data_IF_396827232580
#
_entry.id   IF_396827232580
#
_cell.length_a   1.000
_cell.length_b   1.000
_cell.length_c   1.000
_cell.angle_alpha   90.00
_cell.angle_beta   90.00
_cell.angle_gamma   90.00
#
_symmetry.space_group_name_H-M   'P 1'
#
loop_
_entity.id
_entity.type
_entity.pdbx_description
1 polymer ?
#
# COMPACT_ATOMS: atom_id res chain seq x y z
N UNK A 1 12.93 0.71 -1.24
CA UNK A 1 13.33 -0.12 -2.73
C UNK A 1 12.32 0.25 -3.75
N UNK A 2 13.22 0.27 -4.55
CA UNK A 2 12.63 0.02 -6.16
C UNK A 2 13.54 -0.89 -6.99
N UNK A 3 12.25 -1.91 -7.57
CA UNK A 3 12.48 -3.00 -7.75
C UNK A 3 13.29 -2.74 -9.51
N UNK A 4 12.32 -1.50 -9.97
CA UNK A 4 13.09 -1.44 -11.34
C UNK A 4 11.89 -2.18 -12.81
N UNK A 5 10.80 -2.86 -12.28
CA UNK A 5 10.29 -3.84 -12.69
C UNK A 5 9.14 -3.04 -14.36
N UNK A 6 8.95 -3.48 -15.29
CA UNK A 6 7.82 -3.69 -15.87
C UNK A 6 6.57 -3.80 -15.22
N UNK A 7 5.20 -3.38 -14.86
CA UNK A 7 4.29 -4.28 -14.66
C UNK A 7 2.92 -3.83 -15.24
N UNK A 8 2.81 -4.62 -15.87
CA UNK A 8 1.05 -5.00 -16.08
C UNK A 8 -0.10 -4.04 -15.77
N UNK A 9 -0.82 -3.34 -16.66
CA UNK A 9 -2.30 -2.66 -15.40
C UNK A 9 -3.09 -3.29 -15.32
N UNK A 10 -2.94 -4.91 -15.80
CA UNK A 10 -3.90 -5.64 -15.18
C UNK A 10 -3.62 -6.63 -14.48
N UNK A 11 -4.34 -7.14 -13.16
CA UNK A 11 -3.79 -8.30 -12.30
C UNK A 11 -3.88 -9.32 -13.08
N UNK A 12 -3.89 -10.44 -12.62
CA UNK A 12 -4.48 -12.41 -12.63
C UNK A 12 -6.14 -12.01 -13.27
N UNK A 13 -6.57 -11.96 -12.42
CA UNK A 13 -7.65 -11.72 -12.08
C UNK A 13 -8.54 -10.89 -13.35
N UNK A 14 -8.17 -9.84 -14.02
CA UNK A 14 -8.12 -8.55 -14.55
C UNK A 14 -8.75 -7.51 -13.86
N UNK A 15 -8.77 -7.54 -12.79
CA UNK A 15 -8.51 -6.09 -12.46
C UNK A 15 -8.03 -5.09 -12.46
N UNK A 16 -8.08 -3.77 -12.26
CA UNK A 16 -6.98 -2.89 -13.00
C UNK A 16 -5.94 -2.41 -11.44
N UNK A 17 -5.10 -3.15 -11.67
CA UNK A 17 -3.57 -2.58 -10.35
C UNK A 17 -2.99 -1.78 -10.86
N UNK A 18 -2.49 -0.47 -9.11
CA UNK A 18 -1.67 0.19 -9.11
C UNK A 18 -0.67 0.48 -8.52
N UNK A 19 -0.36 -0.73 -8.54
CA UNK A 19 1.07 -0.76 -7.91
C UNK A 19 1.70 -2.14 -7.97
N UNK A 20 2.62 -2.08 -8.35
CA UNK A 20 3.86 -3.17 -8.54
C UNK A 20 3.61 -4.28 -7.42
N UNK A 21 3.69 -5.71 -8.24
CA UNK A 21 3.16 -6.73 -7.09
C UNK A 21 4.23 -7.25 -6.17
N UNK A 22 5.39 -6.82 -7.19
CA UNK A 22 7.15 -7.10 -6.31
C UNK A 22 7.41 -5.95 -5.00
N UNK A 23 7.29 -4.88 -5.23
CA UNK A 23 7.86 -3.92 -4.40
C UNK A 23 6.60 -2.88 -3.87
N UNK A 24 5.27 -2.96 -4.21
CA UNK A 24 4.20 -2.79 -3.50
C UNK A 24 4.25 -0.84 -3.85
N UNK A 25 4.92 -0.40 -4.62
CA UNK A 25 4.73 1.19 -4.72
C UNK A 25 3.54 1.19 -6.14
N UNK A 26 3.31 2.26 -6.11
CA UNK A 26 2.47 2.61 -6.53
C UNK A 26 2.87 4.08 -7.76
N UNK A 27 2.37 4.58 -8.41
CA UNK A 27 2.53 6.10 -9.12
C UNK A 27 1.45 7.02 -8.93
N UNK A 28 1.63 8.28 -8.65
CA UNK A 28 0.97 8.91 -8.52
C UNK A 28 -0.14 9.63 -9.58
N UNK A 29 -0.92 8.87 -9.92
CA UNK A 29 -1.88 9.50 -11.59
C UNK A 29 -2.97 10.04 -11.40
N UNK A 30 -3.84 9.82 -10.10
CA UNK A 30 -5.11 9.96 -10.03
C UNK A 30 -4.89 11.08 -8.73
N UNK A 31 -4.98 12.31 -9.05
CA UNK A 31 -5.53 13.42 -7.36
C UNK A 31 -6.96 12.36 -6.76
N UNK A 32 -6.81 11.74 -5.13
CA UNK A 32 -7.65 11.18 -4.54
C UNK A 32 -8.04 12.61 -4.22
N UNK A 33 -7.79 13.44 -4.01
CA UNK A 33 -8.95 14.88 -3.25
C UNK A 33 -9.96 15.48 -3.93
N UNK A 34 -9.38 15.62 -5.36
CA UNK A 34 -10.21 16.94 -6.23
C UNK A 34 -11.03 15.34 -6.87
N UNK A 35 -10.27 14.46 -7.33
CA UNK A 35 -10.57 13.55 -7.96
C UNK A 35 -9.92 13.66 -9.94
N UNK A 36 -9.74 12.67 -10.64
CA UNK A 36 -9.19 12.89 -11.80
C UNK A 36 -8.18 12.84 -12.29
N UNK A 37 -7.09 13.33 -12.91
CA UNK A 37 -5.75 12.79 -13.43
C UNK A 37 -4.89 14.04 -12.32
N UNK A 38 -4.11 13.08 -12.35
CA UNK A 38 -2.91 14.23 -11.39
C UNK A 38 -1.54 14.26 -12.05
N UNK A 39 -1.26 15.77 -11.71
CA UNK A 39 -0.21 16.38 -12.86
C UNK A 39 1.17 16.04 -11.94
N UNK A 40 0.89 15.49 -10.88
CA UNK A 40 1.70 14.47 -9.33
C UNK A 40 2.78 13.83 -10.03
N UNK A 41 2.66 13.07 -10.55
CA UNK A 41 3.40 11.66 -11.50
C UNK A 41 4.52 11.12 -10.32
N UNK A 42 4.75 11.52 -9.85
CA UNK A 42 5.52 11.10 -8.51
C UNK A 42 5.22 9.56 -8.06
N UNK A 43 5.84 8.86 -7.10
CA UNK A 43 6.07 7.60 -6.78
C UNK A 43 5.21 7.91 -5.29
N UNK A 44 4.23 6.42 -5.02
CA UNK A 44 3.93 6.68 -3.92
C UNK A 44 4.22 4.92 -3.28
N UNK A 45 4.76 5.87 -2.21
CA UNK A 45 5.54 4.72 -0.87
C UNK A 45 4.21 3.81 -0.28
N UNK A 46 4.21 2.80 -0.14
CA UNK A 46 3.27 1.76 0.40
C UNK A 46 3.68 2.43 1.67
N UNK A 47 2.49 2.83 2.57
CA UNK A 47 2.49 3.10 4.37
C UNK A 47 2.04 2.28 4.98
N UNK A 48 0.82 1.40 4.49
CA UNK A 48 0.63 0.99 5.93
C UNK A 48 -0.80 -0.12 4.95
N UNK A 49 -1.63 -0.96 5.90
CA UNK A 49 -2.58 -2.31 4.98
C UNK A 49 -3.83 -1.53 6.13
N UNK A 50 -4.36 -1.35 5.12
CA UNK A 50 -6.48 -0.96 5.65
C UNK A 50 -7.10 -2.39 5.79
N UNK A 51 -7.74 -2.90 6.32
CA UNK A 51 -9.08 -3.94 5.98
C UNK A 51 -10.35 -3.53 6.11
N UNK A 52 -11.08 -3.65 5.58
CA UNK A 52 -12.32 -2.62 5.50
C UNK A 52 -13.46 -4.22 6.38
N UNK A 53 -14.60 -3.65 6.63
CA UNK A 53 -15.51 -4.17 7.29
C UNK A 53 -16.34 -5.43 6.73
N UNK A 54 -15.82 -5.75 5.19
CA UNK A 54 -16.40 -6.84 4.47
C UNK A 54 -14.98 -8.10 4.38
N UNK A 55 -14.03 -7.57 4.97
CA UNK A 55 -12.50 -8.08 5.14
C UNK A 55 -11.19 -8.18 3.76
N UNK A 56 -12.15 -7.20 3.17
CA UNK A 56 -10.93 -6.49 2.21
C UNK A 56 -9.89 -5.76 2.22
N UNK A 57 -8.43 -6.37 1.62
CA UNK A 57 -7.40 -5.85 2.34
C UNK A 57 -7.18 -4.55 1.23
N UNK A 58 -6.46 -3.44 1.68
CA UNK A 58 -5.91 -2.44 0.92
C UNK A 58 -4.78 -1.63 1.09
N UNK A 59 -3.63 -1.33 0.44
CA UNK A 59 -2.35 -0.65 0.67
C UNK A 59 -2.81 1.01 0.26
N UNK A 60 -2.63 1.69 2.20
CA UNK A 60 -2.48 2.70 1.67
C UNK A 60 -1.37 3.36 1.59
N UNK A 61 -1.37 3.87 0.35
CA UNK A 61 0.09 4.44 -0.18
C UNK A 61 0.12 6.06 -0.06
N UNK A 62 1.52 6.24 0.22
CA UNK A 62 1.72 8.21 0.64
C UNK A 62 2.64 8.56 -0.47
N UNK A 63 2.36 9.44 -1.01
CA UNK A 63 3.03 10.40 -2.47
C UNK A 63 4.24 10.84 -1.51
N UNK A 64 5.32 10.70 -2.56
CA UNK A 64 6.53 10.95 -1.63
C UNK A 64 6.71 12.40 -1.89
N UNK A 65 5.79 13.10 -2.74
CA UNK A 65 6.37 14.78 -3.30
C UNK A 65 4.92 15.36 -2.46
N UNK A 66 3.80 14.95 -3.07
CA UNK A 66 2.92 16.25 -2.65
C UNK A 66 2.44 15.43 -1.21
N UNK A 67 2.66 14.41 -0.39
CA UNK A 67 2.34 13.29 0.69
C UNK A 67 0.51 12.81 0.75
N UNK A 68 -0.05 13.16 -0.20
CA UNK A 68 -1.52 12.84 -0.91
C UNK A 68 -1.28 11.32 -0.63
N UNK A 69 -2.52 11.06 -0.02
CA UNK A 69 -2.53 9.42 0.56
C UNK A 69 -3.46 8.81 -1.00
N UNK A 70 -3.52 7.07 -0.90
CA UNK A 70 -4.45 6.54 -1.82
C UNK A 70 -4.71 5.22 -1.02
N UNK A 71 -5.32 4.95 -1.45
CA UNK A 71 -6.02 3.59 -1.00
C UNK A 71 -6.06 2.35 -2.60
N UNK A 72 -5.22 1.23 -2.61
CA UNK A 72 -5.52 0.47 -3.62
C UNK A 72 -5.51 -0.73 -2.88
N UNK A 73 -6.81 -1.66 -3.61
CA UNK A 73 -7.07 -3.02 -3.26
C UNK A 73 -5.70 -3.73 -3.28
N UNK A 74 -5.45 -4.42 -2.73
CA UNK A 74 -4.39 -5.80 -3.09
C UNK A 74 -4.82 -6.85 -4.15
N UNK A 75 -3.65 -7.44 -4.71
CA UNK A 75 -4.02 -8.28 -5.01
C UNK A 75 -3.49 -9.54 -5.45
N UNK A 76 -3.76 -10.34 -5.76
CA UNK A 76 -3.85 -11.82 -5.27
C UNK A 76 -2.08 -12.52 -5.77
N UNK A 77 -1.40 -11.63 -6.45
CA UNK A 77 0.20 -11.90 -7.07
C UNK A 77 0.92 -11.00 -6.66
N UNK A 78 0.55 -9.74 -5.59
CA UNK A 78 1.40 -9.53 -4.66
C UNK A 78 2.63 -10.09 -3.73
N UNK A 79 3.57 -9.42 -3.55
CA UNK A 79 4.16 -9.72 -2.70
C UNK A 79 4.01 -10.29 -0.80
N UNK A 80 3.41 -11.48 -0.83
CA UNK A 80 3.24 -11.59 0.65
C UNK A 80 4.13 -11.33 1.46
N UNK A 81 5.28 -11.30 1.38
CA UNK A 81 6.30 -11.20 2.45
C UNK A 81 6.25 -9.77 2.62
N UNK A 82 6.27 -8.85 2.00
CA UNK A 82 6.29 -7.12 2.46
C UNK A 82 5.21 -7.04 2.53
N UNK A 83 3.50 -7.45 2.08
CA UNK A 83 2.28 -7.24 2.83
C UNK A 83 2.55 -7.38 4.04
N UNK A 84 2.79 -8.52 4.73
CA UNK A 84 3.29 -9.13 6.09
C UNK A 84 3.59 -8.65 6.99
N UNK A 85 5.13 -7.97 6.39
CA UNK A 85 5.95 -7.22 7.26
C UNK A 85 4.94 -5.36 7.49
N UNK A 86 4.01 -4.63 6.16
CA UNK A 86 3.87 -3.92 6.45
C UNK A 86 2.34 -3.88 7.48
N UNK A 87 1.78 -4.89 7.63
CA UNK A 87 0.57 -4.86 8.59
C UNK A 87 1.50 -5.28 9.50
N UNK A 88 2.24 -6.28 9.93
CA UNK A 88 3.12 -6.15 11.16
C UNK A 88 3.41 -4.89 11.83
N UNK A 89 3.68 -4.05 11.11
CA UNK A 89 4.96 -3.47 11.28
C UNK A 89 5.01 -2.58 12.76
N UNK A 90 3.85 -1.99 13.02
CA UNK A 90 3.37 -1.74 14.21
C UNK A 90 2.91 -2.47 15.52
N UNK A 91 2.83 -3.65 15.24
CA UNK A 91 2.66 -4.59 16.55
C UNK A 91 4.28 -4.49 16.70
N UNK A 92 5.74 -4.88 15.53
CA UNK A 92 7.09 -5.05 16.10
C UNK A 92 7.99 -3.49 16.53
N UNK A 93 7.05 -3.13 16.36
CA UNK A 93 8.08 -1.09 16.78
C UNK A 93 7.16 -0.30 17.37
N UNK A 94 6.01 -0.71 18.20
CA UNK A 94 5.24 0.08 18.97
C UNK A 94 5.65 1.60 19.87
N UNK A 95 5.08 2.51 19.35
CA UNK A 95 5.42 2.89 20.60
C UNK A 95 5.41 3.54 21.88
N UNK A 96 4.83 2.18 22.72
CA UNK A 96 4.87 2.14 23.94
C UNK A 96 5.41 0.48 24.23
N UNK A 97 5.88 0.23 25.49
CA UNK A 97 6.08 -1.18 25.61
C UNK A 97 4.83 -2.29 25.67
N UNK A 98 5.20 -3.35 24.93
CA UNK A 98 4.05 -4.37 24.99
C UNK A 98 3.92 -5.42 26.22
N UNK A 99 5.10 -5.65 27.34
CA UNK A 99 4.98 -6.41 28.50
C UNK A 99 4.11 -5.87 29.19
N UNK A 100 3.49 -4.66 29.08
CA UNK A 100 2.15 -4.56 30.12
C UNK A 100 0.57 -4.94 29.77
N UNK A 101 0.97 -5.56 28.44
CA UNK A 101 0.04 -6.77 28.25
C UNK A 101 0.08 -8.11 28.13
N UNK A 102 1.19 -8.41 28.65
CA UNK A 102 1.18 -9.77 29.02
C UNK A 102 0.57 -10.18 30.54
N UNK A 103 0.33 -9.46 31.46
CA UNK A 103 -0.12 -9.35 32.93
C UNK A 103 -1.47 -9.49 32.97
N UNK A 104 -2.36 -9.09 31.86
CA UNK A 104 -3.59 -9.61 31.09
C UNK A 104 -4.13 -10.73 31.30
#
# INVERSE_FOLDING_TARGET
MRCGLTVATLAPDHSRRNHCPSCLHSRHTVDHVDGGASDCGARMAPLSIAVSRTGEWALVHRCTRCHELALHPVCGDDNQLILMRLAVRPLAEPPFPLEVFGDL
#
